data_IF_723212671155
#
_entry.id   IF_723212671155
#
_cell.length_a   1.000
_cell.length_b   1.000
_cell.length_c   1.000
_cell.angle_alpha   90.00
_cell.angle_beta   90.00
_cell.angle_gamma   90.00
#
_symmetry.space_group_name_H-M   'P 1'
#
loop_
_entity.id
_entity.type
_entity.pdbx_description
1 polymer ?
#
# COMPACT_ATOMS: atom_id res chain seq x y z
N UNK A 1 22.27 36.69 7.54
CA UNK A 1 21.54 35.73 7.58
C UNK A 1 21.63 34.96 6.42
N UNK A 2 21.88 33.81 6.32
CA UNK A 2 22.61 32.56 5.34
C UNK A 2 21.74 31.52 5.01
N UNK A 3 21.02 31.17 4.05
CA UNK A 3 20.39 30.31 3.17
C UNK A 3 21.32 28.95 3.30
N UNK A 4 21.21 28.17 3.70
CA UNK A 4 21.57 26.95 3.93
C UNK A 4 20.52 25.58 3.56
N UNK A 5 20.04 26.21 2.26
CA UNK A 5 19.95 25.13 1.30
C UNK A 5 20.96 24.28 1.22
N UNK A 6 21.07 23.23 2.01
CA UNK A 6 21.32 21.96 1.82
C UNK A 6 20.56 20.79 1.81
N UNK A 7 19.63 20.59 0.95
CA UNK A 7 18.58 19.84 0.59
C UNK A 7 20.06 18.44 0.35
N UNK A 8 20.46 17.82 1.65
CA UNK A 8 21.66 17.08 1.16
C UNK A 8 20.85 15.57 1.95
N UNK A 9 20.23 14.44 0.93
CA UNK A 9 20.65 13.28 0.95
C UNK A 9 20.76 12.81 2.32
N UNK A 10 20.01 12.25 3.14
CA UNK A 10 19.76 10.85 3.95
C UNK A 10 18.06 10.74 4.31
N UNK A 11 17.61 10.65 2.93
CA UNK A 11 16.51 10.14 2.86
C UNK A 11 16.59 8.40 3.13
N UNK A 12 16.84 8.33 4.85
CA UNK A 12 16.84 6.89 4.87
C UNK A 12 16.42 5.93 4.26
N UNK A 13 16.62 5.26 4.00
CA UNK A 13 16.24 3.86 2.63
C UNK A 13 15.16 3.36 4.54
N UNK A 14 13.87 3.96 4.56
CA UNK A 14 13.29 2.95 5.67
C UNK A 14 12.78 1.84 5.07
N UNK A 15 13.26 1.15 6.37
CA UNK A 15 12.82 -0.34 5.93
C UNK A 15 11.59 -0.67 5.20
N UNK A 16 12.28 -1.66 4.28
CA UNK A 16 11.28 -1.78 2.96
C UNK A 16 10.11 -2.76 3.84
N UNK A 17 9.51 -2.49 4.39
CA UNK A 17 8.41 -3.16 5.01
C UNK A 17 7.28 -3.20 4.18
N UNK A 18 6.98 -4.57 4.25
CA UNK A 18 5.92 -5.32 3.22
C UNK A 18 4.56 -5.21 4.04
N UNK A 19 3.92 -4.34 3.98
CA UNK A 19 2.43 -3.92 4.86
C UNK A 19 1.45 -4.52 3.93
N UNK A 20 1.29 -4.73 2.80
CA UNK A 20 0.51 -5.48 2.23
C UNK A 20 1.15 -7.13 1.48
N UNK A 21 0.40 -8.31 1.65
CA UNK A 21 0.47 -9.47 0.65
C UNK A 21 -0.51 -9.97 -0.15
N UNK A 22 -0.29 -9.99 -1.41
CA UNK A 22 -1.03 -10.44 -2.19
C UNK A 22 -1.36 -11.80 -1.95
N UNK A 23 -2.87 -12.82 -1.52
CA UNK A 23 -2.80 -13.92 -1.62
C UNK A 23 -3.90 -14.24 -1.93
N UNK A 24 -3.64 -15.11 -3.11
CA UNK A 24 -4.82 -15.66 -4.19
C UNK A 24 -6.10 -14.62 -4.59
N UNK A 25 -6.99 -14.46 -4.10
CA UNK A 25 -8.20 -13.29 -4.08
C UNK A 25 -8.06 -12.52 -3.17
N UNK A 26 -7.05 -12.44 -2.34
CA UNK A 26 -7.21 -10.82 -0.78
C UNK A 26 -5.76 -10.60 -0.97
N UNK A 27 -6.08 -9.14 -0.53
CA UNK A 27 -5.07 -8.24 0.02
C UNK A 27 -5.28 -9.05 1.53
N UNK A 28 -3.96 -9.10 1.95
CA UNK A 28 -3.63 -9.34 3.57
C UNK A 28 -2.70 -8.08 4.08
N UNK A 29 -2.68 -8.12 5.50
CA UNK A 29 -1.73 -7.00 6.10
C UNK A 29 -1.28 -7.51 6.99
N UNK A 30 0.30 -6.96 6.81
CA UNK A 30 1.36 -7.16 7.91
C UNK A 30 0.36 -7.17 9.29
N UNK A 31 1.47 -8.05 10.80
CA UNK A 31 0.95 -8.14 12.03
C UNK A 31 1.37 -6.35 12.43
N UNK A 32 2.86 -5.80 12.03
CA UNK A 32 2.93 -4.51 12.38
C UNK A 32 2.08 -3.62 12.19
N UNK A 33 0.99 -3.73 11.33
CA UNK A 33 -0.33 -2.79 11.13
C UNK A 33 -0.80 -2.79 12.69
N UNK A 34 -0.71 -2.32 13.75
CA UNK A 34 -1.47 -2.57 15.14
C UNK A 34 -2.42 -1.59 15.37
N UNK A 35 -2.18 -0.63 14.19
CA UNK A 35 -3.62 0.28 14.38
C UNK A 35 -4.31 0.57 13.04
N UNK A 36 -5.47 1.50 12.95
CA UNK A 36 -6.44 1.65 11.88
C UNK A 36 -5.46 2.50 11.13
N UNK A 37 -6.02 1.95 9.38
CA UNK A 37 -5.41 3.09 8.29
C UNK A 37 -5.76 2.58 7.28
N UNK A 38 -5.61 3.85 6.49
CA UNK A 38 -6.75 3.91 4.65
C UNK A 38 -5.81 2.98 4.14
N UNK A 39 -6.35 2.56 3.09
CA UNK A 39 -5.74 1.99 1.93
C UNK A 39 -6.93 2.26 0.85
N UNK A 40 -5.36 2.35 -0.23
CA UNK A 40 -6.30 2.70 -1.84
C UNK A 40 -5.94 1.51 -2.73
N UNK A 41 -6.16 1.15 -3.68
CA UNK A 41 -5.84 0.21 -4.68
C UNK A 41 -6.09 1.11 -6.07
N UNK A 42 -5.61 1.08 -6.68
CA UNK A 42 -5.23 1.69 -8.08
C UNK A 42 -4.57 0.53 -8.78
N UNK A 43 -5.55 0.43 -10.40
CA UNK A 43 -5.09 0.09 -11.09
C UNK A 43 -3.46 0.49 -12.03
N UNK A 44 -2.96 -0.15 -12.54
CA UNK A 44 -1.67 0.53 -13.58
C UNK A 44 -1.96 2.13 -14.48
N UNK A 45 -3.36 2.28 -14.88
CA UNK A 45 -3.76 3.44 -15.26
C UNK A 45 -3.75 4.98 -14.06
N UNK A 46 -3.66 4.44 -12.72
CA UNK A 46 -4.19 5.09 -11.78
C UNK A 46 -5.68 5.34 -11.55
N UNK A 47 -6.33 4.52 -11.84
CA UNK A 47 -7.80 4.51 -11.50
C UNK A 47 -7.82 3.95 -10.15
N UNK A 48 -8.39 4.69 -9.63
CA UNK A 48 -8.92 4.27 -8.21
C UNK A 48 -9.91 2.82 -8.31
N UNK A 49 -9.78 1.80 -7.88
CA UNK A 49 -10.49 0.52 -7.71
C UNK A 49 -11.25 0.43 -6.58
N UNK A 50 -10.41 0.53 -5.18
CA UNK A 50 -10.54 0.23 -4.23
C UNK A 50 -9.84 1.57 -2.87
N UNK A 51 -11.32 2.39 -1.89
CA UNK A 51 -10.77 2.65 -1.11
C UNK A 51 -11.82 2.27 0.21
N UNK A 52 -11.13 2.25 1.15
CA UNK A 52 -11.33 1.55 2.38
C UNK A 52 -10.45 2.18 3.65
N UNK A 53 -11.34 1.99 5.00
CA UNK A 53 -10.64 2.36 6.42
C UNK A 53 -10.50 0.72 7.21
N UNK A 54 -9.80 0.17 7.30
CA UNK A 54 -9.43 -0.85 7.69
C UNK A 54 -8.84 -0.56 9.48
N UNK A 55 -9.62 -1.32 10.40
CA UNK A 55 -9.92 -0.96 11.70
C UNK A 55 -9.02 -2.16 12.49
N UNK A 56 -9.12 -3.48 11.77
CA UNK A 56 -8.41 -4.35 11.98
C UNK A 56 -7.51 -5.34 11.25
N UNK A 57 -6.58 -5.27 11.64
CA UNK A 57 -5.36 -6.04 10.86
C UNK A 57 -5.82 -7.43 10.28
N UNK A 58 -6.72 -8.43 11.01
CA UNK A 58 -7.31 -9.81 10.35
C UNK A 58 -8.28 -9.24 9.23
N UNK A 59 -8.53 -8.28 9.22
CA UNK A 59 -9.43 -7.64 7.88
C UNK A 59 -9.00 -7.98 6.49
N UNK A 60 -9.28 -8.54 5.84
CA UNK A 60 -8.62 -8.96 4.47
C UNK A 60 -9.30 -7.81 2.71
N UNK A 61 -9.04 -7.45 2.30
CA UNK A 61 -9.80 -7.12 1.28
C UNK A 61 -9.83 -8.35 -0.12
N UNK A 62 -10.86 -8.33 -0.32
CA UNK A 62 -11.32 -9.57 -1.22
C UNK A 62 -10.69 -8.81 -2.92
N UNK A 63 -9.70 -9.54 -3.43
CA UNK A 63 -9.07 -8.66 -5.04
C UNK A 63 -9.59 -10.07 -5.66
N UNK A 64 -10.16 -11.24 -6.01
CA UNK A 64 -10.63 -11.80 -7.00
C UNK A 64 -11.51 -11.19 -8.38
N UNK A 65 -12.06 -10.45 -8.08
CA UNK A 65 -12.44 -9.32 -8.96
C UNK A 65 -12.24 -9.02 -9.77
N UNK A 66 -10.45 -8.52 -9.67
CA UNK A 66 -9.95 -7.78 -10.27
C UNK A 66 -9.15 -8.51 -11.36
N UNK A 67 -8.88 -8.12 -12.69
CA UNK A 67 -8.29 -8.54 -13.87
C UNK A 67 -6.90 -9.14 -13.63
N UNK A 68 -6.28 -9.40 -14.40
CA UNK A 68 -4.60 -9.78 -14.16
C UNK A 68 -4.22 -8.53 -15.08
N UNK A 69 -3.01 -8.36 -13.81
CA UNK A 69 -2.37 -6.88 -13.86
C UNK A 69 -1.67 -6.79 -13.13
N UNK A 70 -1.08 -5.18 -13.09
CA UNK A 70 -0.19 -4.63 -11.80
C UNK A 70 -1.09 -3.40 -11.49
N UNK A 71 -1.53 -3.55 -9.96
CA UNK A 71 -1.78 -2.60 -8.94
C UNK A 71 -1.07 -2.24 -7.98
N UNK A 72 -1.40 -0.86 -7.98
CA UNK A 72 -0.32 -0.13 -6.93
C UNK A 72 -1.55 0.06 -5.90
N UNK A 73 -1.33 -0.34 -4.31
CA UNK A 73 -1.46 -0.14 -3.32
C UNK A 73 -0.82 1.13 -2.40
N UNK A 74 -1.51 2.11 -2.37
CA UNK A 74 -1.15 2.87 -1.25
C UNK A 74 -1.75 2.99 0.43
N UNK A 75 -1.17 3.20 1.31
CA UNK A 75 -1.69 3.45 2.94
C UNK A 75 -1.31 4.69 3.15
N UNK A 76 -1.89 4.92 4.25
CA UNK A 76 -1.58 6.05 4.87
C UNK A 76 -2.16 5.60 6.46
N UNK A 77 -0.60 5.78 7.20
CA UNK A 77 -0.15 5.60 8.37
C UNK A 77 0.24 6.35 9.05
N UNK A 78 -0.25 6.91 10.59
CA UNK A 78 0.98 7.69 10.98
C UNK A 78 1.06 9.05 10.52
N UNK A 79 -0.25 9.60 9.85
CA UNK A 79 0.11 10.79 9.49
C UNK A 79 1.72 10.40 8.10
N UNK A 80 1.30 9.49 7.65
CA UNK A 80 2.67 8.95 6.41
C UNK A 80 1.98 8.17 5.18
N UNK A 81 1.99 8.42 4.04
CA UNK A 81 1.95 7.14 2.70
C UNK A 81 3.04 6.75 2.70
N UNK A 82 2.57 5.29 2.50
CA UNK A 82 3.69 3.64 1.65
C UNK A 82 2.56 3.68 0.59
N UNK A 83 3.73 2.80 -0.39
CA UNK A 83 3.15 2.63 -1.55
C UNK A 83 4.06 1.21 -1.94
N UNK A 84 2.91 0.48 -1.99
CA UNK A 84 3.52 -1.01 -2.64
C UNK A 84 2.93 -1.23 -4.00
N UNK A 85 3.66 -1.68 -4.34
CA UNK A 85 2.96 -2.91 -5.90
C UNK A 85 2.46 -3.92 -5.70
N UNK A 86 1.61 -4.73 -6.22
CA UNK A 86 1.41 -5.75 -6.33
C UNK A 86 1.13 -6.50 -7.56
N UNK A 87 1.34 -7.66 -8.61
CA UNK A 87 0.71 -7.98 -9.83
C UNK A 87 0.11 -9.38 -9.31
N UNK A 88 -1.21 -9.28 -10.12
CA UNK A 88 -2.14 -10.48 -10.30
C UNK A 88 -1.79 -11.01 -11.81
N UNK A 89 -1.17 -12.51 -11.52
CA UNK A 89 -1.07 -13.08 -13.10
C UNK A 89 -2.36 -14.08 -13.50
N UNK A 90 -3.34 -14.50 -12.45
CA UNK A 90 -4.04 -15.14 -12.51
C UNK A 90 -5.74 -14.91 -12.36
N UNK A 91 -6.46 -15.43 -13.44
CA UNK A 91 -7.93 -14.64 -12.88
C UNK A 91 -8.36 -16.26 -12.32
N UNK A 92 -9.50 -15.79 -11.04
CA UNK A 92 -10.22 -17.09 -10.55
C UNK A 92 -11.58 -16.68 -10.98
#
# INVERSE_FOLDING_TARGET
MSIKDEVSSVISIEQKENYVMYDKSYLKFSENLNQPFDIWVYDINGRLIIQKNIVNNDESIPVGFLNKGIYLVRLYINNQYFSQKFMKNESF
#
